data_IF_205415486409
#
_entry.id   IF_205415486409
#
_cell.length_a   1.000
_cell.length_b   1.000
_cell.length_c   1.000
_cell.angle_alpha   90.00
_cell.angle_beta   90.00
_cell.angle_gamma   90.00
#
_symmetry.space_group_name_H-M   'P 1'
#
loop_
_entity.id
_entity.type
_entity.pdbx_description
1 polymer ?
#
# COMPACT_ATOMS: atom_id res chain seq x y z
N UNK A 1 21.15 14.00 7.09
CA UNK A 1 20.30 12.75 7.77
C UNK A 1 18.98 12.64 8.34
N UNK A 2 17.58 13.21 7.88
CA UNK A 2 16.63 13.64 8.48
C UNK A 2 15.66 12.75 7.59
N UNK A 3 15.94 12.62 6.25
CA UNK A 3 14.53 12.50 5.44
C UNK A 3 14.29 11.15 4.91
N UNK A 4 14.81 9.83 5.60
CA UNK A 4 14.01 8.48 5.65
C UNK A 4 12.82 8.35 6.94
N UNK A 5 13.00 9.18 7.56
CA UNK A 5 11.94 9.05 8.61
C UNK A 5 10.35 9.66 8.74
N UNK A 6 10.95 10.85 7.53
CA UNK A 6 9.47 11.33 7.07
C UNK A 6 8.63 10.53 5.57
N UNK A 7 9.42 9.86 5.00
CA UNK A 7 8.69 8.93 4.38
C UNK A 7 7.47 8.00 4.64
N UNK A 8 8.19 7.27 6.20
CA UNK A 8 7.30 6.19 6.41
C UNK A 8 6.30 6.74 7.44
N UNK A 9 6.66 7.95 7.90
CA UNK A 9 5.44 8.57 8.94
C UNK A 9 4.36 9.38 7.70
N UNK A 10 4.84 9.20 6.47
CA UNK A 10 3.46 9.76 5.38
C UNK A 10 2.70 8.56 4.94
N UNK A 11 3.26 7.52 4.80
CA UNK A 11 3.01 6.50 4.55
C UNK A 11 1.99 5.35 5.89
N UNK A 12 2.43 5.76 6.97
CA UNK A 12 1.57 5.20 8.08
C UNK A 12 0.15 6.35 7.95
N UNK A 13 0.27 7.60 7.76
CA UNK A 13 -0.39 8.32 7.52
C UNK A 13 -1.58 8.26 6.80
N UNK A 14 -0.75 8.41 5.68
CA UNK A 14 -1.85 7.74 4.41
C UNK A 14 -2.96 6.04 4.75
N UNK A 15 -2.17 5.28 5.50
CA UNK A 15 -2.91 4.22 5.50
C UNK A 15 -3.71 4.36 6.81
N UNK A 16 -3.93 4.90 7.43
CA UNK A 16 -4.86 5.37 8.72
C UNK A 16 -5.57 6.40 8.09
N UNK A 17 -5.50 7.41 6.96
CA UNK A 17 -6.80 7.88 6.19
C UNK A 17 -7.50 6.60 5.64
N UNK A 18 -6.83 5.65 4.83
CA UNK A 18 -7.68 4.78 3.98
C UNK A 18 -8.19 3.92 5.08
N UNK A 19 -7.94 3.56 6.30
CA UNK A 19 -8.72 2.87 7.48
C UNK A 19 -9.71 3.68 8.23
N UNK A 20 -10.18 4.87 8.18
CA UNK A 20 -11.13 6.12 8.56
C UNK A 20 -12.04 6.15 7.20
N UNK A 21 -11.89 5.74 5.87
CA UNK A 21 -12.67 5.77 4.97
C UNK A 21 -12.97 4.35 4.32
N UNK A 22 -12.75 3.71 5.19
CA UNK A 22 -13.11 2.25 5.11
C UNK A 22 -12.56 1.54 3.61
N UNK A 23 -11.42 2.22 3.18
CA UNK A 23 -10.57 1.53 2.24
C UNK A 23 -9.29 1.01 2.43
N UNK A 24 -9.54 0.53 3.84
CA UNK A 24 -8.38 -0.02 3.78
C UNK A 24 -8.35 -1.85 3.20
N UNK A 25 -7.20 -2.58 2.92
CA UNK A 25 -7.15 -3.41 2.43
C UNK A 25 -7.59 -3.49 0.63
N UNK A 26 -7.72 -2.42 0.67
CA UNK A 26 -8.73 -1.74 -1.31
C UNK A 26 -6.99 -1.74 -1.98
N UNK A 27 -6.93 -2.19 -2.85
CA UNK A 27 -6.07 -2.02 -4.21
C UNK A 27 -6.17 -0.58 -4.55
N UNK A 28 -5.67 0.68 -4.84
CA UNK A 28 -5.57 1.92 -4.82
C UNK A 28 -5.77 1.99 -6.86
N UNK A 29 -5.13 0.70 -7.42
CA UNK A 29 -4.75 0.74 -8.91
C UNK A 29 -5.81 -0.12 -9.30
N UNK A 30 -6.31 -1.37 -9.22
CA UNK A 30 -7.32 -2.12 -9.58
C UNK A 30 -8.88 -1.75 -8.58
N UNK A 31 -8.92 -1.61 -7.61
CA UNK A 31 -9.83 -1.32 -6.33
C UNK A 31 -10.66 -2.74 -6.08
N UNK A 32 -9.55 -3.49 -5.64
CA UNK A 32 -10.13 -5.68 -5.62
C UNK A 32 -9.38 -4.85 -4.15
N UNK A 33 -9.86 -6.35 -3.65
CA UNK A 33 -9.17 -6.46 -1.94
C UNK A 33 -7.77 -6.98 -2.25
N UNK A 34 -6.78 -6.28 -1.22
CA UNK A 34 -5.76 -6.71 -1.28
C UNK A 34 -5.40 -7.80 -0.14
N UNK A 35 -4.79 -9.00 -0.32
CA UNK A 35 -4.83 -10.39 0.66
C UNK A 35 -4.58 -9.94 1.60
N UNK A 36 -4.99 -10.56 2.79
CA UNK A 36 -4.53 -10.34 3.97
C UNK A 36 -3.49 -10.78 4.72
N UNK A 37 -3.19 -11.99 4.12
CA UNK A 37 -1.55 -12.33 4.48
C UNK A 37 -0.44 -11.07 4.30
N UNK A 38 -1.30 -10.56 2.94
CA UNK A 38 -0.14 -9.26 2.43
C UNK A 38 -0.04 -8.16 3.76
N UNK A 39 -1.49 -7.93 3.74
CA UNK A 39 -1.47 -6.83 4.61
C UNK A 39 -0.81 -7.09 6.26
N UNK A 40 -0.72 -8.54 6.26
CA UNK A 40 -0.13 -8.94 7.24
C UNK A 40 1.48 -8.43 8.09
N UNK A 41 2.04 -8.77 6.62
CA UNK A 41 3.79 -8.89 6.08
C UNK A 41 3.64 -7.35 6.21
N UNK A 42 2.97 -6.53 4.95
CA UNK A 42 3.30 -4.84 5.06
C UNK A 42 1.79 -4.12 5.08
N UNK A 43 1.55 -3.85 6.90
CA UNK A 43 0.34 -3.15 6.62
C UNK A 43 -0.32 -1.61 5.77
N UNK A 44 1.09 -1.41 5.22
CA UNK A 44 0.71 -0.21 4.57
C UNK A 44 0.93 -0.50 2.45
N UNK A 45 0.72 -1.45 2.63
CA UNK A 45 0.56 -2.01 1.19
C UNK A 45 -0.58 -1.56 0.47
N UNK A 46 -0.62 -0.57 -0.25
CA UNK A 46 -1.53 0.26 -1.62
C UNK A 46 -2.16 -0.41 -2.68
N UNK A 47 -0.98 -1.43 -2.81
CA UNK A 47 -1.44 -2.25 -4.27
C UNK A 47 -1.90 -3.60 -4.02
N UNK A 48 -2.21 -4.59 -5.24
CA UNK A 48 -2.74 -5.69 -4.75
C UNK A 48 -1.45 -6.86 -5.19
N UNK A 49 -0.87 -7.73 -5.03
CA UNK A 49 0.24 -8.57 -5.60
C UNK A 49 0.38 -8.33 -7.24
N UNK A 50 -0.81 -8.53 -7.69
CA UNK A 50 -1.18 -8.54 -9.46
C UNK A 50 -0.89 -7.56 -9.83
N UNK A 51 -1.18 -6.27 -9.05
CA UNK A 51 -0.62 -4.61 -9.88
C UNK A 51 0.86 -4.25 -9.19
N UNK A 52 1.12 -4.47 -8.34
CA UNK A 52 2.72 -5.06 -7.75
C UNK A 52 3.15 -4.94 -8.87
N UNK A 53 3.28 -7.06 -9.71
CA UNK A 53 4.33 -7.22 -10.03
C UNK A 53 3.52 -7.07 -11.26
N UNK A 54 2.55 -6.16 -12.46
CA UNK A 54 3.01 -5.43 -13.41
C UNK A 54 3.28 -4.14 -13.02
N UNK A 55 3.63 -3.87 -12.00
CA UNK A 55 4.26 -2.19 -11.86
C UNK A 55 5.60 -2.69 -12.21
N UNK A 56 6.28 -3.70 -11.67
CA UNK A 56 7.79 -3.99 -11.58
C UNK A 56 8.26 -4.62 -13.25
N UNK A 57 7.41 -5.38 -13.65
CA UNK A 57 7.38 -5.72 -15.38
C UNK A 57 7.79 -4.63 -16.29
N UNK A 58 7.27 -3.36 -15.60
CA UNK A 58 7.09 -1.86 -16.63
C UNK A 58 7.92 -1.35 -16.33
N UNK A 59 8.78 -1.38 -15.32
CA UNK A 59 10.25 -1.02 -14.72
C UNK A 59 11.57 -1.74 -15.22
N UNK A 60 11.36 -2.78 -15.66
CA UNK A 60 12.45 -3.48 -16.27
C UNK A 60 12.21 -3.40 -17.84
#
# INVERSE_FOLDING_TARGET
MRSQVSRSIIAIRKTLTRIKLGKYGICANCGKMIDTDRLAVNPTAEYCVSCETKKEKKLG
#
